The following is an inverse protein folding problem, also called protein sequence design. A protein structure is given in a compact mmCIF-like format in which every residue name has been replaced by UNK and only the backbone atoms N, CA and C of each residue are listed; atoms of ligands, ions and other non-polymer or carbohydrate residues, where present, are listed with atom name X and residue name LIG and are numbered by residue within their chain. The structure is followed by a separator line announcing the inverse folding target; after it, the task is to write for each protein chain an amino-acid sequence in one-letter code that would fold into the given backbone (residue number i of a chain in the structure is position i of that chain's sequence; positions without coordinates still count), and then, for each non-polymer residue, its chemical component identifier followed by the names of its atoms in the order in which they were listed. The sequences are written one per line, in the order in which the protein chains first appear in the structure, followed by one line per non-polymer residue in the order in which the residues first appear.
data_IF_289688559200
#
_entry.id   IF_289688559200
#
_cell.length_a   1.000
_cell.length_b   1.000
_cell.length_c   1.000
_cell.angle_alpha   90.00
_cell.angle_beta   90.00
_cell.angle_gamma   90.00
#
_symmetry.space_group_name_H-M   'P 1'
#
loop_
_entity.id
_entity.type
_entity.pdbx_description
1 polymer ?
#
# COMPACT_ATOMS: atom_id res chain seq x y z
N UNK A 1 9.04 -4.48 15.43
CA UNK A 1 7.84 -4.91 16.03
C UNK A 1 7.69 -6.56 16.22
N UNK A 2 7.47 -6.97 17.13
CA UNK A 2 7.46 -8.39 17.53
C UNK A 2 6.21 -9.50 17.18
N UNK A 3 5.77 -10.69 17.31
CA UNK A 3 4.93 -11.28 17.47
C UNK A 3 5.30 -11.36 18.95
N UNK A 4 4.02 -11.18 19.87
CA UNK A 4 3.90 -11.31 21.30
C UNK A 4 4.16 -12.54 21.75
N UNK A 5 5.02 -13.22 22.83
CA UNK A 5 5.61 -14.59 23.04
C UNK A 5 3.93 -15.38 23.38
N UNK A 6 3.37 -14.35 24.21
CA UNK A 6 1.80 -14.78 24.43
C UNK A 6 0.91 -14.59 23.60
N UNK A 7 0.80 -14.74 22.50
CA UNK A 7 0.18 -15.28 21.02
C UNK A 7 1.01 -16.61 20.70
N UNK A 8 2.01 -16.76 20.49
CA UNK A 8 2.52 -17.84 20.15
C UNK A 8 2.20 -18.99 20.99
N UNK A 9 2.49 -18.69 22.68
CA UNK A 9 2.19 -19.92 23.73
C UNK A 9 0.88 -20.30 23.74
N UNK A 10 -0.31 -19.38 23.14
CA UNK A 10 -1.32 -19.47 22.88
C UNK A 10 -1.68 -20.73 21.44
N UNK A 11 -1.36 -20.14 20.52
CA UNK A 11 -1.19 -20.43 19.23
C UNK A 11 -0.86 -22.40 19.60
N UNK A 12 0.57 -22.38 20.04
CA UNK A 12 0.96 -23.60 20.36
C UNK A 12 0.04 -24.65 21.01
N UNK A 13 -0.36 -24.13 22.60
CA UNK A 13 -1.51 -24.84 22.91
C UNK A 13 -2.24 -25.01 22.25
N UNK A 14 -3.52 -24.10 21.32
CA UNK A 14 -4.68 -24.55 20.49
C UNK A 14 -4.40 -25.52 19.71
N UNK A 15 -3.18 -25.75 18.73
CA UNK A 15 -2.67 -26.76 18.14
C UNK A 15 -2.59 -28.21 18.59
N UNK A 16 -1.76 -28.14 19.87
CA UNK A 16 -1.78 -29.22 20.73
C UNK A 16 -2.58 -30.43 20.83
N UNK A 17 -4.01 -29.42 21.13
CA UNK A 17 -5.04 -29.82 21.75
C UNK A 17 -5.98 -30.30 20.40
N UNK A 18 -5.36 -30.09 19.26
CA UNK A 18 -6.47 -30.53 18.00
C UNK A 18 -5.46 -31.85 17.74
N UNK A 19 -4.50 -32.55 18.51
CA UNK A 19 -3.86 -33.66 18.06
C UNK A 19 -2.43 -32.83 17.48
N UNK A 20 -2.71 -31.52 17.05
CA UNK A 20 -1.16 -31.39 16.31
C UNK A 20 -0.23 -31.86 16.59
N UNK A 21 1.07 -32.66 16.08
CA UNK A 21 2.43 -32.72 16.38
C UNK A 21 3.26 -32.05 16.23
N UNK A 22 3.65 -30.81 17.20
CA UNK A 22 4.53 -29.68 16.97
C UNK A 22 6.14 -30.12 16.94
N UNK A 23 6.78 -30.08 15.80
CA UNK A 23 8.33 -29.81 15.63
C UNK A 23 8.80 -28.78 15.37
N UNK A 24 9.69 -28.24 15.97
CA UNK A 24 10.07 -26.76 16.51
C UNK A 24 11.75 -27.32 16.18
N UNK A 25 12.33 -26.21 15.19
CA UNK A 25 13.80 -26.00 14.70
C UNK A 25 13.90 -27.21 14.14
N UNK A 26 13.39 -27.85 13.25
CA UNK A 26 13.33 -28.90 12.45
C UNK A 26 12.74 -28.39 11.10
N UNK A 27 13.27 -29.06 10.22
CA UNK A 27 12.78 -28.94 8.30
C UNK A 27 13.08 -29.69 7.63
N UNK A 28 12.18 -30.49 6.59
CA UNK A 28 12.08 -31.06 5.33
C UNK A 28 13.05 -30.51 4.77
N UNK A 29 14.24 -31.34 4.28
CA UNK A 29 15.67 -31.79 3.18
C UNK A 29 14.65 -31.83 1.71
N UNK A 30 13.96 -31.09 1.14
CA UNK A 30 13.15 -31.50 0.14
C UNK A 30 14.46 -31.33 -1.00
N UNK A 31 14.37 -32.16 -2.45
CA UNK A 31 14.90 -32.09 -3.83
C UNK A 31 13.80 -30.43 -4.43
N UNK A 32 14.38 -30.60 -5.06
CA UNK A 32 13.51 -29.61 -6.73
C UNK A 32 12.24 -30.53 -6.40
N UNK A 33 12.82 -31.53 -7.40
CA UNK A 33 11.41 -32.64 -7.53
C UNK A 33 10.55 -32.72 -6.74
N UNK A 34 10.89 -33.02 -5.50
CA UNK A 34 9.69 -33.38 -4.02
C UNK A 34 8.95 -32.03 -4.31
N UNK A 35 9.88 -30.29 -3.95
CA UNK A 35 8.71 -29.56 -4.10
C UNK A 35 7.71 -29.60 -5.35
N UNK A 36 8.06 -29.57 -5.91
CA UNK A 36 7.68 -29.68 -7.28
C UNK A 36 6.57 -30.49 -7.86
N UNK A 37 6.43 -31.99 -7.05
CA UNK A 37 6.03 -32.99 -7.21
C UNK A 37 4.11 -32.99 -7.38
N UNK A 38 3.53 -31.91 -6.38
CA UNK A 38 2.11 -31.62 -6.47
C UNK A 38 1.76 -32.53 -5.22
N UNK A 39 0.60 -33.09 -5.83
CA UNK A 39 0.17 -34.45 -5.18
C UNK A 39 0.16 -35.45 -5.34
N UNK A 40 0.37 -36.61 -4.45
CA UNK A 40 0.79 -37.99 -4.90
C UNK A 40 -0.36 -38.94 -4.09
N UNK A 41 -0.61 -39.59 -4.66
CA UNK A 41 -1.64 -40.66 -4.07
C UNK A 41 -0.38 -42.13 -3.69
N UNK A 42 -0.07 -41.36 -2.54
CA UNK A 42 1.33 -42.27 -2.07
C UNK A 42 1.82 -41.97 -0.35
N UNK A 43 2.14 -42.86 0.13
CA UNK A 43 3.16 -42.72 1.51
C UNK A 43 4.48 -42.46 1.02
N UNK A 44 5.21 -41.22 1.75
CA UNK A 44 6.33 -40.71 1.56
C UNK A 44 7.21 -40.56 2.48
N UNK A 45 8.78 -40.11 2.53
CA UNK A 45 9.51 -40.53 3.98
C UNK A 45 10.56 -39.34 3.30
N UNK A 46 10.50 -38.48 4.33
CA UNK A 46 11.47 -37.28 3.95
C UNK A 46 12.31 -36.88 4.81
N UNK A 47 13.68 -36.90 4.84
CA UNK A 47 14.77 -36.85 5.48
C UNK A 47 14.16 -35.21 6.00
N UNK A 48 15.17 -35.14 7.28
CA UNK A 48 14.99 -33.86 8.39
C UNK A 48 16.02 -33.31 8.19
N UNK A 49 16.81 -32.60 8.70
CA UNK A 49 17.62 -31.29 9.05
C UNK A 49 18.53 -32.16 10.34
N UNK A 50 17.81 -33.29 10.93
CA UNK A 50 18.39 -33.59 11.95
C UNK A 50 18.79 -35.18 11.62
N UNK A 51 18.71 -35.37 10.55
CA UNK A 51 18.83 -37.07 9.81
C UNK A 51 17.36 -38.19 10.26
N UNK A 52 16.41 -37.48 11.06
CA UNK A 52 15.37 -38.11 11.14
C UNK A 52 14.57 -38.49 9.76
N UNK A 53 13.44 -39.30 9.48
CA UNK A 53 12.46 -39.24 8.49
C UNK A 53 11.37 -39.29 9.18
N UNK A 54 10.59 -38.62 8.77
CA UNK A 54 8.65 -38.06 8.57
C UNK A 54 8.13 -38.83 6.98
N UNK A 55 7.35 -39.77 7.58
CA UNK A 55 6.23 -40.79 6.82
C UNK A 55 5.09 -39.67 6.75
N UNK A 56 4.45 -39.65 5.52
CA UNK A 56 3.31 -38.55 5.14
C UNK A 56 2.74 -39.17 4.05
N UNK A 57 1.35 -39.25 3.83
CA UNK A 57 0.19 -39.13 2.86
C UNK A 57 -0.06 -37.87 2.23
N UNK A 58 0.51 -36.66 2.97
CA UNK A 58 0.01 -35.45 2.27
C UNK A 58 1.50 -34.73 2.76
N UNK A 59 1.81 -34.04 2.16
CA UNK A 59 2.72 -32.74 2.13
C UNK A 59 2.20 -31.55 1.60
N UNK A 60 1.74 -30.60 3.10
CA UNK A 60 1.78 -29.48 2.50
C UNK A 60 2.93 -28.09 2.46
N UNK A 61 3.81 -28.07 1.80
CA UNK A 61 4.75 -27.09 1.68
C UNK A 61 5.16 -25.59 1.14
N UNK A 62 5.37 -25.14 2.69
CA UNK A 62 5.10 -23.89 3.01
C UNK A 62 6.41 -23.08 2.86
N UNK A 63 6.49 -22.65 1.60
CA UNK A 63 8.43 -22.41 0.74
C UNK A 63 8.79 -20.98 1.39
N UNK A 64 7.81 -19.90 2.38
CA UNK A 64 8.16 -18.95 2.49
C UNK A 64 8.81 -17.62 1.84
N UNK A 65 8.83 -16.32 1.57
CA UNK A 65 9.36 -16.02 0.79
C UNK A 65 11.34 -16.21 0.34
N UNK A 66 11.40 -16.84 -0.73
CA UNK A 66 12.53 -17.61 -1.00
C UNK A 66 13.05 -16.63 -1.65
N UNK A 67 12.54 -15.83 -2.74
CA UNK A 67 12.87 -14.58 -3.87
C UNK A 67 12.12 -13.81 -3.70
N UNK A 68 11.81 -12.50 -3.69
CA UNK A 68 10.88 -11.66 -3.76
C UNK A 68 11.10 -10.61 -5.22
N UNK A 69 9.64 -10.48 -6.02
CA UNK A 69 9.88 -9.92 -7.54
C UNK A 69 10.21 -8.95 -7.52
N UNK A 70 11.08 -8.72 -7.89
CA UNK A 70 12.24 -7.45 -7.69
C UNK A 70 13.27 -7.33 -8.90
N UNK A 71 12.75 -7.86 -10.16
CA UNK A 71 13.55 -7.60 -11.20
C UNK A 71 13.42 -6.19 -12.19
N UNK A 72 11.96 -5.61 -12.36
CA UNK A 72 12.31 -4.48 -12.40
C UNK A 72 12.70 -3.46 -11.96
N UNK A 73 13.18 -3.31 -10.54
CA UNK A 73 14.03 -2.46 -9.67
C UNK A 73 15.51 -2.66 -9.79
N UNK A 74 15.80 -3.88 -10.27
CA UNK A 74 16.90 -4.82 -10.65
C UNK A 74 17.21 -4.04 -11.60
N UNK A 75 17.01 -4.26 -12.73
CA UNK A 75 17.03 -3.85 -13.85
C UNK A 75 17.31 -2.21 -14.68
N UNK A 76 16.26 -1.42 -13.58
CA UNK A 76 16.56 0.13 -13.35
C UNK A 76 17.63 0.60 -12.92
N UNK A 77 18.26 0.12 -11.95
CA UNK A 77 19.14 0.02 -10.61
C UNK A 77 20.43 -0.58 -11.12
N UNK A 78 20.77 -0.79 -12.37
CA UNK A 78 22.03 -1.67 -12.35
C UNK A 78 23.76 -1.04 -12.23
N UNK A 79 23.34 -0.07 -11.54
CA UNK A 79 24.51 0.37 -10.95
C UNK A 79 24.49 0.76 -9.74
N UNK A 80 23.22 0.70 -9.07
CA UNK A 80 22.85 1.54 -7.40
C UNK A 80 22.20 0.33 -7.12
N UNK A 81 22.54 -1.33 -7.20
CA UNK A 81 21.30 -2.27 -7.20
C UNK A 81 21.59 -2.36 -5.27
N UNK A 82 22.82 -2.24 -4.59
CA UNK A 82 22.71 -1.81 -3.82
C UNK A 82 21.98 -0.67 -2.33
N UNK A 83 21.60 0.34 -3.28
CA UNK A 83 21.50 1.28 -2.66
C UNK A 83 19.48 1.03 -3.02
N UNK A 84 18.78 0.29 -3.84
CA UNK A 84 17.59 -0.47 -4.19
C UNK A 84 17.10 -2.15 -3.27
N UNK A 85 17.72 -2.54 -3.45
CA UNK A 85 17.60 -4.16 -3.14
C UNK A 85 18.57 -4.43 -1.73
N UNK A 86 17.33 -4.85 -0.88
CA UNK A 86 18.20 -4.82 0.78
C UNK A 86 19.23 -6.13 0.54
N UNK A 87 19.63 -6.57 1.59
CA UNK A 87 20.46 -7.54 2.12
C UNK A 87 19.82 -8.86 1.65
N UNK A 88 18.76 -8.67 2.14
CA UNK A 88 17.37 -9.86 2.25
C UNK A 88 16.55 -10.11 0.95
N UNK A 89 16.77 -9.06 -0.13
CA UNK A 89 16.93 -9.15 -1.69
C UNK A 89 14.96 -8.83 -1.28
N UNK A 90 14.81 -7.38 -0.73
CA UNK A 90 13.44 -7.08 -1.22
C UNK A 90 13.95 -5.32 -1.31
N UNK A 91 13.20 -4.60 -2.12
CA UNK A 91 13.11 -3.44 -2.76
C UNK A 91 13.59 -2.25 -1.70
N UNK A 92 14.55 -1.54 -0.80
CA UNK A 92 14.43 -0.78 -0.05
C UNK A 92 13.89 0.59 -0.40
N UNK A 93 13.07 1.17 0.44
CA UNK A 93 12.13 2.46 0.52
C UNK A 93 12.37 3.41 1.74
N UNK A 94 12.38 4.41 1.33
CA UNK A 94 12.14 5.73 2.24
C UNK A 94 11.02 5.13 3.20
N UNK A 95 10.56 6.01 4.19
CA UNK A 95 9.31 6.24 5.24
C UNK A 95 8.05 6.62 4.00
N UNK A 96 8.55 6.96 3.23
CA UNK A 96 7.61 7.76 1.92
C UNK A 96 7.30 6.71 0.96
N UNK A 97 7.85 5.63 1.46
CA UNK A 97 7.50 4.05 0.20
C UNK A 97 8.08 4.56 -0.91
N UNK A 98 8.62 5.59 -1.05
CA UNK A 98 9.55 5.93 -2.52
C UNK A 98 10.90 5.35 -2.65
N UNK A 99 11.35 5.20 -3.79
CA UNK A 99 13.20 4.21 -4.06
C UNK A 99 13.56 5.65 -3.93
N UNK A 100 14.62 5.46 -3.19
CA UNK A 100 16.24 6.65 -2.76
C UNK A 100 16.28 7.18 -4.30
N UNK A 101 16.82 6.15 -5.45
CA UNK A 101 17.02 7.08 -6.15
C UNK A 101 16.31 7.12 -7.28
N UNK A 102 15.05 6.63 -7.24
CA UNK A 102 13.81 7.21 -7.62
C UNK A 102 12.92 7.65 -7.51
N UNK A 103 12.30 8.91 -6.64
CA UNK A 103 11.48 9.71 -5.81
C UNK A 103 9.94 9.78 -6.52
N UNK A 104 9.92 9.46 -8.00
CA UNK A 104 8.67 9.04 -8.37
C UNK A 104 8.36 7.66 -8.45
N UNK A 105 9.29 6.85 -8.48
CA UNK A 105 8.45 5.54 -8.47
C UNK A 105 8.15 4.92 -6.76
N UNK A 106 7.54 4.31 -6.47
CA UNK A 106 6.89 3.78 -4.93
C UNK A 106 6.77 2.29 -4.83
N UNK A 107 7.58 1.49 -3.67
CA UNK A 107 7.04 -0.21 -3.57
C UNK A 107 6.82 -0.32 -2.67
N UNK A 108 5.36 -0.98 -2.27
CA UNK A 108 4.65 -1.37 -1.31
C UNK A 108 4.93 -2.99 -1.46
N UNK A 109 3.55 -3.52 -0.27
CA UNK A 109 3.20 -5.15 -0.50
C UNK A 109 4.88 -6.01 -0.28
N UNK A 110 4.65 -7.17 -0.70
CA UNK A 110 5.80 -8.32 0.20
C UNK A 110 7.06 -7.75 -0.42
N UNK A 111 7.01 -7.40 -1.98
CA UNK A 111 8.51 -6.82 -1.96
C UNK A 111 9.16 -5.52 -1.52
N UNK A 112 8.49 -4.83 -0.90
CA UNK A 112 9.34 -3.68 -0.49
C UNK A 112 9.28 -3.94 1.09
N UNK A 113 10.52 -3.63 2.04
CA UNK A 113 11.29 -3.73 2.93
C UNK A 113 10.82 -2.69 4.18
N UNK A 114 9.51 -2.06 3.60
CA UNK A 114 8.46 -1.36 4.55
C UNK A 114 8.06 -1.88 5.70
N UNK A 115 8.18 -3.54 6.07
CA UNK A 115 7.60 -4.06 6.95
C UNK A 115 8.26 -4.89 7.76
N UNK A 116 8.16 -5.15 8.59
CA UNK A 116 8.89 -6.54 9.08
C UNK A 116 8.43 -7.92 9.05
N UNK A 117 6.79 -7.83 8.70
CA UNK A 117 5.98 -8.88 8.31
C UNK A 117 5.34 -8.99 7.36
N UNK A 118 5.62 -9.76 6.44
CA UNK A 118 4.60 -9.83 5.01
C UNK A 118 3.14 -10.09 5.24
N UNK A 119 1.93 -9.12 5.28
CA UNK A 119 1.04 -9.47 5.58
C UNK A 119 0.09 -8.65 4.89
N UNK A 120 -1.19 -8.81 4.14
CA UNK A 120 -2.03 -8.06 2.96
C UNK A 120 -2.35 -7.12 3.98
N UNK A 121 -2.49 -6.95 5.06
CA UNK A 121 -3.24 -5.81 5.96
C UNK A 121 -2.30 -4.59 6.19
N UNK A 122 -0.21 -4.95 6.05
CA UNK A 122 0.15 -4.00 5.94
C UNK A 122 0.22 -3.78 4.20
N UNK A 123 0.44 -4.42 3.62
CA UNK A 123 0.20 -3.82 1.69
C UNK A 123 -0.78 -3.12 1.96
N UNK A 124 -2.18 -2.87 2.46
CA UNK A 124 -3.21 -2.28 2.39
C UNK A 124 -2.96 -1.15 3.05
N UNK A 125 -2.36 -1.10 4.49
CA UNK A 125 -1.98 0.18 5.02
C UNK A 125 -1.25 1.15 3.85
N UNK A 126 0.02 0.70 3.25
CA UNK A 126 1.18 1.31 2.65
C UNK A 126 0.26 1.55 1.01
N UNK A 127 -0.35 0.74 0.57
CA UNK A 127 -1.40 1.40 -0.41
C UNK A 127 -1.86 3.09 0.13
N UNK A 128 -3.09 3.12 0.76
CA UNK A 128 -3.33 4.31 1.56
C UNK A 128 -2.35 5.24 1.43
N UNK A 129 -1.26 5.05 1.88
CA UNK A 129 -0.01 6.16 2.41
C UNK A 129 1.00 6.32 0.95
N UNK A 130 0.66 5.11 0.18
CA UNK A 130 1.44 5.50 -1.21
C UNK A 130 0.70 6.31 -2.29
N UNK A 131 -0.31 5.87 -1.74
CA UNK A 131 -1.28 6.63 -3.08
C UNK A 131 -1.85 8.34 -2.82
N UNK A 132 -1.97 8.51 -1.13
CA UNK A 132 -1.90 10.03 -0.26
C UNK A 132 -0.48 10.75 -1.24
N UNK A 133 0.79 10.18 -0.97
CA UNK A 133 1.54 11.03 -1.47
C UNK A 133 1.82 11.24 -3.25
N UNK A 134 1.40 9.83 -3.62
CA UNK A 134 1.18 10.23 -5.28
C UNK A 134 0.53 11.46 -5.02
N UNK A 135 -0.61 11.55 -5.18
CA UNK A 135 -1.87 12.78 -5.35
C UNK A 135 -1.04 14.17 -4.49
N UNK A 136 -0.43 14.29 -3.40
CA UNK A 136 -0.16 15.49 -2.92
C UNK A 136 0.85 15.40 -4.34
N UNK A 137 1.99 14.09 -4.35
CA UNK A 137 3.10 14.95 -5.80
C UNK A 137 2.10 15.32 -6.82
N UNK A 138 1.25 15.25 -7.31
CA UNK A 138 0.59 15.70 -8.73
C UNK A 138 -0.23 16.86 -8.36
N UNK A 139 -0.81 16.88 -6.97
CA UNK A 139 -1.18 18.40 -6.59
C UNK A 139 -0.06 19.67 -6.78
N UNK A 140 1.06 19.35 -6.26
CA UNK A 140 2.35 19.88 -5.81
C UNK A 140 2.56 20.27 -7.31
N UNK A 141 3.29 19.29 -8.21
CA UNK A 141 3.31 19.73 -9.73
C UNK A 141 2.39 20.68 -10.79
N UNK A 142 1.41 20.43 -10.06
CA UNK A 142 0.01 21.25 -11.05
C UNK A 142 0.21 23.03 -10.22
N UNK A 143 0.41 22.77 -9.13
CA UNK A 143 0.17 24.33 -8.65
C UNK A 143 1.40 24.83 -8.91
N UNK A 144 2.51 24.47 -8.74
CA UNK A 144 3.71 24.50 -9.09
C UNK A 144 3.66 25.03 -11.09
N UNK A 145 3.48 24.43 -11.98
CA UNK A 145 3.10 24.80 -13.32
C UNK A 145 2.25 26.07 -13.42
N UNK A 146 0.53 26.11 -12.62
CA UNK A 146 0.54 27.01 -12.74
C UNK A 146 0.64 28.24 -12.20
N UNK A 147 1.72 28.38 -11.43
CA UNK A 147 2.84 29.38 -10.73
C UNK A 147 3.48 30.17 -11.68
N UNK A 148 4.44 28.80 -12.29
CA UNK A 148 5.21 28.77 -13.66
C UNK A 148 4.26 29.77 -14.72
N UNK A 149 3.00 29.37 -15.09
CA UNK A 149 2.54 29.77 -15.95
C UNK A 149 1.90 30.85 -16.14
N UNK A 150 1.40 31.64 -14.60
CA UNK A 150 1.16 32.97 -14.07
C UNK A 150 2.40 34.01 -14.18
N UNK A 151 3.82 33.62 -13.79
CA UNK A 151 4.68 34.19 -13.86
C UNK A 151 5.03 34.48 -15.21
N UNK A 152 5.32 33.55 -16.15
CA UNK A 152 5.63 34.07 -17.79
C UNK A 152 5.00 34.40 -18.66
N UNK A 153 3.60 34.41 -17.92
CA UNK A 153 2.35 35.54 -19.09
C UNK A 153 2.76 37.06 -18.04
N UNK A 154 2.81 36.99 -17.05
CA UNK A 154 3.07 38.61 -16.43
C UNK A 154 4.64 38.61 -17.04
N UNK A 155 5.68 38.59 -16.68
CA UNK A 155 6.70 38.66 -17.70
C UNK A 155 6.46 39.30 -18.88
N UNK A 156 5.74 38.41 -19.88
CA UNK A 156 5.62 38.70 -21.19
C UNK A 156 4.89 39.83 -21.19
N UNK A 157 3.79 40.49 -20.80
CA UNK A 157 3.03 41.65 -20.23
C UNK A 157 3.78 42.85 -20.21
N UNK A 158 5.06 42.51 -19.43
CA UNK A 158 6.49 43.71 -18.69
C UNK A 158 7.31 43.86 -20.10
N UNK A 159 7.33 42.94 -20.71
CA UNK A 159 7.88 43.35 -21.44
C UNK A 159 7.95 43.93 -23.01
N UNK A 160 6.66 43.93 -23.18
CA UNK A 160 5.82 45.63 -23.75
C UNK A 160 6.05 46.76 -23.73
N UNK A 161 7.14 47.37 -23.82
CA UNK A 161 7.27 49.03 -23.57
C UNK A 161 6.39 49.72 -23.36
N UNK A 162 5.85 51.03 -23.25
CA UNK A 162 5.07 51.57 -23.76
C UNK A 162 5.21 52.65 -25.12
N UNK A 163 6.63 52.34 -25.44
CA UNK A 163 7.56 53.14 -26.52
C UNK A 163 7.28 52.42 -27.81
N UNK A 164 6.76 51.21 -27.59
CA UNK A 164 5.94 50.38 -28.76
C UNK A 164 4.51 50.66 -29.28
N UNK A 165 3.89 51.67 -28.70
CA UNK A 165 2.36 51.56 -28.58
C UNK A 165 2.40 53.15 -29.70
N UNK A 166 3.67 53.64 -30.41
CA UNK A 166 3.40 54.31 -31.42
C UNK A 166 2.51 54.17 -32.97
N UNK A 167 1.81 54.28 -33.60
CA UNK A 167 1.27 53.78 -34.68
C UNK A 167 0.07 53.24 -34.73
N UNK A 168 -1.23 53.68 -34.27
CA UNK A 168 -2.94 53.03 -34.30
C UNK A 168 -3.37 54.26 -35.31
N UNK A 169 -3.54 54.29 -36.57
CA UNK A 169 -3.86 55.21 -37.32
C UNK A 169 -5.84 54.65 -37.06
N UNK A 170 -6.18 55.56 -36.67
CA UNK A 170 -7.91 55.56 -36.89
C UNK A 170 -8.11 55.13 -38.39
N UNK A 171 -8.63 54.57 -38.80
CA UNK A 171 -9.61 53.89 -40.18
C UNK A 171 -9.08 52.45 -40.28
N UNK A 172 -10.30 51.31 -40.08
CA UNK A 172 -10.37 50.33 -40.66
C UNK A 172 -11.46 50.34 -39.91
N UNK A 173 -12.89 50.27 -40.60
CA UNK A 173 -14.20 49.33 -40.35
C UNK A 173 -14.16 48.29 -40.92
N UNK A 174 -14.36 47.39 -39.86
CA UNK A 174 -14.80 45.98 -40.23
C UNK A 174 -16.00 45.22 -39.46
N UNK A 175 -17.23 45.37 -39.73
CA UNK A 175 -18.51 45.38 -39.63
C UNK A 175 -18.67 43.22 -38.74
N UNK A 176 -18.87 43.21 -37.78
CA UNK A 176 -19.14 41.91 -37.19
C UNK A 176 -19.92 41.17 -35.90
N UNK A 177 -21.22 41.66 -35.75
CA UNK A 177 -21.73 40.56 -34.81
C UNK A 177 -21.92 41.03 -33.12
N UNK A 178 -22.59 41.25 -32.76
CA UNK A 178 -22.99 40.88 -31.65
C UNK A 178 -22.66 40.82 -29.93
N UNK A 179 -23.80 41.69 -29.40
CA UNK A 179 -23.35 41.69 -27.87
C UNK A 179 -24.52 40.22 -27.21
N UNK A 180 -23.79 40.51 -26.16
CA UNK A 180 -24.99 40.57 -25.33
C UNK A 180 -24.72 41.66 -24.29
N UNK A 181 -25.90 42.46 -23.70
CA UNK A 181 -26.75 43.14 -22.90
C UNK A 181 -25.90 43.15 -21.36
N UNK A 182 -25.30 44.20 -21.02
CA UNK A 182 -25.31 44.76 -19.31
C UNK A 182 -26.50 44.38 -18.54
N UNK A 183 -25.97 43.68 -17.62
CA UNK A 183 -26.74 43.99 -16.35
C UNK A 183 -25.76 44.88 -15.08
N UNK A 184 -26.40 46.66 -14.77
CA UNK A 184 -25.78 47.52 -13.91
C UNK A 184 -26.08 47.05 -12.64
N UNK A 185 -25.73 46.83 -11.52
CA UNK A 185 -26.04 47.35 -10.15
C UNK A 185 -24.92 47.12 -8.72
N UNK A 186 -24.44 47.51 -8.55
CA UNK A 186 -24.72 48.82 -7.51
C UNK A 186 -24.14 48.28 -6.04
N UNK A 187 -22.83 49.49 -5.77
CA UNK A 187 -22.41 49.60 -4.69
C UNK A 187 -22.39 48.62 -3.49
N UNK A 188 -21.57 47.62 -2.74
CA UNK A 188 -21.63 47.63 -1.39
C UNK A 188 -19.94 47.42 -1.19
N UNK A 189 -19.37 47.91 -1.16
CA UNK A 189 -17.82 47.86 -0.70
C UNK A 189 -18.31 47.66 1.09
N UNK A 190 -17.52 46.83 2.03
CA UNK A 190 -17.73 46.48 3.21
C UNK A 190 -18.51 45.41 3.54
N UNK A 191 -18.17 44.16 3.53
CA UNK A 191 -18.01 43.32 4.45
C UNK A 191 -16.87 41.97 4.34
N UNK A 192 -16.16 41.84 2.97
CA UNK A 192 -15.27 40.71 2.38
C UNK A 192 -14.01 40.65 3.23
N UNK A 193 -13.85 41.61 4.02
CA UNK A 193 -12.09 41.95 4.73
C UNK A 193 -12.11 40.92 6.14
N UNK A 194 -13.45 39.91 6.44
CA UNK A 194 -13.25 39.27 7.55
C UNK A 194 -13.42 37.53 8.14
N UNK A 195 -13.07 37.06 6.70
CA UNK A 195 -12.98 35.92 6.76
C UNK A 195 -11.95 35.03 5.81
N UNK A 196 -11.04 35.39 5.58
CA UNK A 196 -10.18 35.40 5.03
C UNK A 196 -8.80 35.13 5.79
N UNK A 197 -8.73 35.40 6.84
CA UNK A 197 -7.17 35.49 8.28
C UNK A 197 -7.70 34.03 8.75
N UNK A 198 -7.31 32.99 7.96
CA UNK A 198 -6.63 31.41 8.39
C UNK A 198 -6.73 30.52 7.84
N UNK A 199 -5.78 30.78 6.18
CA UNK A 199 -4.98 29.80 5.71
C UNK A 199 -3.73 30.43 4.90
N UNK A 200 -2.72 31.14 5.48
CA UNK A 200 -1.53 31.22 4.97
C UNK A 200 -1.29 29.54 4.57
N UNK A 201 -1.56 29.10 3.59
CA UNK A 201 -1.10 27.71 3.39
C UNK A 201 0.88 27.92 3.20
N UNK A 202 1.89 27.89 4.13
CA UNK A 202 2.76 27.32 4.17
C UNK A 202 3.21 26.66 3.00
N UNK A 203 3.82 26.96 1.25
CA UNK A 203 4.04 26.38 1.24
C UNK A 203 4.93 24.87 0.86
N UNK A 204 6.05 24.82 1.96
CA UNK A 204 6.27 23.91 2.60
C UNK A 204 5.90 22.67 3.07
N UNK A 205 4.42 22.88 3.86
CA UNK A 205 3.72 22.25 4.65
C UNK A 205 2.90 21.23 3.61
N UNK A 206 2.84 21.92 2.36
CA UNK A 206 2.26 21.56 1.46
C UNK A 206 3.20 20.12 0.54
N UNK A 207 4.53 20.23 0.35
CA UNK A 207 5.15 19.51 0.26
C UNK A 207 5.89 18.36 0.55
N UNK A 208 4.80 18.15 2.66
CA UNK A 208 5.09 16.82 2.90
C UNK A 208 4.74 15.97 2.97
N UNK A 209 5.45 14.71 2.74
CA UNK A 209 4.79 13.13 2.20
C UNK A 209 4.06 12.90 3.34
N UNK A 210 3.62 12.05 3.41
CA UNK A 210 2.84 10.90 4.76
C UNK A 210 4.25 10.02 4.62
N UNK A 211 4.17 9.67 6.18
CA UNK A 211 5.66 9.13 6.40
C UNK A 211 4.98 7.53 7.05
N UNK A 212 4.94 6.31 5.87
CA UNK A 212 4.76 4.91 6.90
C UNK A 212 5.04 4.98 7.72
N UNK A 213 4.38 4.12 8.66
CA UNK A 213 5.30 3.17 10.18
C UNK A 213 4.01 1.72 9.95
N UNK A 214 5.12 0.67 10.23
CA UNK A 214 4.60 -0.58 10.34
C UNK A 214 4.03 -0.84 11.60
N UNK A 215 2.90 -1.40 11.16
CA UNK A 215 2.37 -2.09 13.18
C UNK A 215 1.76 -3.25 12.46
N UNK A 216 2.26 -4.16 13.10
CA UNK A 216 1.54 -5.50 12.77
C UNK A 216 0.50 -5.68 13.18
N UNK A 217 -0.81 -6.03 12.36
CA UNK A 217 -1.97 -6.45 13.22
C UNK A 217 -2.42 -7.60 11.87
N UNK A 218 -2.80 -8.39 12.48
CA UNK A 218 -3.43 -10.17 11.99
C UNK A 218 -4.15 -10.70 12.96
N UNK A 219 -4.92 -11.91 12.38
CA UNK A 219 -5.91 -12.98 12.84
C UNK A 219 -5.24 -13.71 12.33
N UNK A 220 -4.79 -14.92 13.12
CA UNK A 220 -4.62 -16.20 12.88
C UNK A 220 -6.00 -16.74 12.90
N UNK A 221 -6.92 -17.95 11.88
CA UNK A 221 -7.84 -18.58 12.59
C UNK A 221 -7.03 -19.77 12.79
N UNK A 222 -7.44 -20.82 14.43
CA UNK A 222 -6.97 -21.87 15.14
C UNK A 222 -8.31 -22.72 14.81
N UNK A 223 -9.17 -22.71 13.02
CA UNK A 223 -10.09 -24.03 13.37
C UNK A 223 -11.06 -22.68 13.33
N UNK A 224 -12.31 -24.03 13.13
CA UNK A 224 -13.62 -22.80 12.77
C UNK A 224 -14.66 -22.08 13.97
N UNK A 225 -14.27 -22.65 15.43
CA UNK A 225 -14.42 -22.07 17.01
C UNK A 225 -13.34 -21.40 17.43
N UNK A 226 -12.12 -21.32 16.77
CA UNK A 226 -10.87 -20.78 17.80
C UNK A 226 -9.94 -19.73 16.78
N UNK A 227 -9.13 -18.79 17.19
CA UNK A 227 -8.62 -18.12 16.78
C UNK A 227 -7.78 -17.43 17.90
N UNK A 228 -6.66 -16.58 17.35
CA UNK A 228 -6.17 -15.42 17.94
C UNK A 228 -5.49 -13.97 16.85
N UNK A 229 -6.12 -13.02 17.28
CA UNK A 229 -5.41 -11.83 16.70
C UNK A 229 -4.74 -11.31 17.76
N UNK A 230 -3.57 -10.26 16.93
CA UNK A 230 -2.81 -9.14 17.35
C UNK A 230 -2.75 -7.77 17.14
N UNK A 231 -3.58 -6.98 17.93
CA UNK A 231 -3.77 -5.17 17.00
C UNK A 231 -2.67 -4.48 17.94
N UNK A 232 -2.29 -3.16 17.70
CA UNK A 232 -1.88 -2.32 18.02
C UNK A 232 -2.34 -1.74 19.20
N UNK A 233 -1.52 -1.56 19.99
CA UNK A 233 -1.43 -1.48 21.35
C UNK A 233 -2.87 -1.73 22.32
N UNK A 234 -3.80 -2.27 21.71
CA UNK A 234 -4.71 -3.21 22.19
C UNK A 234 -3.97 -4.64 23.14
N UNK A 235 -2.93 -5.41 22.06
CA UNK A 235 -2.17 -6.51 22.59
C UNK A 235 -3.23 -7.23 21.86
N UNK A 236 -3.38 -8.54 22.38
CA UNK A 236 -3.93 -9.84 21.99
C UNK A 236 -5.50 -9.94 22.10
N UNK A 237 -6.33 -10.04 20.96
CA UNK A 237 -7.62 -10.29 20.48
C UNK A 237 -8.02 -11.89 20.70
N UNK A 238 -9.37 -11.46 21.01
CA UNK A 238 -9.53 -12.91 21.92
C UNK A 238 -10.45 -13.87 21.01
N UNK A 239 -10.44 -15.05 21.23
CA UNK A 239 -11.09 -16.04 20.03
C UNK A 239 -11.94 -15.69 19.27
N UNK A 240 -13.07 -15.53 20.23
CA UNK A 240 -14.63 -14.83 19.33
C UNK A 240 -14.16 -13.52 18.16
N UNK A 241 -13.14 -13.02 18.33
CA UNK A 241 -12.90 -11.98 17.27
C UNK A 241 -12.64 -12.34 16.36
N UNK A 242 -11.64 -12.93 16.33
CA UNK A 242 -10.60 -14.19 14.89
C UNK A 242 -11.67 -14.52 14.79
N UNK A 243 -12.57 -15.37 14.80
CA UNK A 243 -13.89 -16.27 14.96
C UNK A 243 -14.77 -15.36 13.86
N UNK A 244 -15.01 -14.13 14.43
CA UNK A 244 -16.16 -13.60 13.81
C UNK A 244 -15.45 -12.86 12.27
N UNK A 245 -14.26 -12.42 12.43
CA UNK A 245 -14.19 -11.56 11.20
C UNK A 245 -12.84 -12.93 10.20
N UNK A 246 -12.44 -14.27 10.56
CA UNK A 246 -11.53 -14.85 10.05
C UNK A 246 -12.25 -16.47 10.15
N UNK A 247 -12.27 -17.14 10.83
CA UNK A 247 -12.69 -18.27 11.12
C UNK A 247 -14.17 -18.69 10.94
N UNK A 248 -14.94 -18.37 11.05
CA UNK A 248 -16.48 -18.92 10.72
C UNK A 248 -17.07 -19.43 9.94
N UNK A 249 -16.32 -19.03 8.82
CA UNK A 249 -16.63 -18.88 7.32
C UNK A 249 -15.59 -19.04 6.34
N UNK A 250 -13.93 -19.05 6.80
CA UNK A 250 -13.11 -18.42 6.30
C UNK A 250 -12.70 -17.62 5.01
N UNK A 251 -14.03 -16.65 5.77
CA UNK A 251 -14.04 -15.38 4.67
C UNK A 251 -14.73 -15.06 3.48
N UNK A 252 -15.51 -17.06 3.11
CA UNK A 252 -16.27 -17.12 1.66
C UNK A 252 -17.42 -15.95 1.97
N UNK A 253 -17.74 -15.68 2.91
CA UNK A 253 -19.17 -15.34 2.91
C UNK A 253 -18.59 -13.38 2.44
N UNK A 254 -17.68 -12.98 2.71
CA UNK A 254 -16.95 -11.63 2.31
C UNK A 254 -16.34 -12.15 1.09
N UNK A 255 -15.61 -13.00 0.66
CA UNK A 255 -15.73 -13.04 -0.76
C UNK A 255 -16.18 -13.31 -1.70
N UNK A 256 -17.26 -13.86 -1.39
CA UNK A 256 -18.69 -13.99 -2.40
C UNK A 256 -18.97 -12.99 -2.87
N UNK A 257 -19.23 -12.13 -1.78
CA UNK A 257 -20.51 -10.91 -1.20
C UNK A 257 -19.13 -9.46 -2.43
N UNK A 258 -17.75 -9.85 -2.52
CA UNK A 258 -17.22 -9.08 -3.09
C UNK A 258 -17.13 -9.30 -5.12
N UNK A 259 -17.79 -10.67 -5.18
CA UNK A 259 -18.04 -11.02 -6.49
C UNK A 259 -19.23 -10.71 -6.62
N UNK A 260 -20.10 -10.24 -5.93
CA UNK A 260 -21.24 -10.34 -6.30
C UNK A 260 -21.99 -11.70 -6.30
N UNK A 261 -21.30 -12.66 -5.50
CA UNK A 261 -22.15 -14.13 -5.87
C UNK A 261 -22.50 -14.57 -4.68
N UNK A 262 -23.68 -15.33 -4.30
CA UNK A 262 -24.28 -16.12 -3.54
C UNK A 262 -22.83 -17.20 -2.85
N UNK A 263 -23.42 -17.09 -1.29
CA UNK A 263 -22.55 -18.35 -0.68
C UNK A 263 -23.63 -19.60 -1.53
N UNK A 264 -22.75 -20.69 -1.85
CA UNK A 264 -23.87 -22.09 -1.99
C UNK A 264 -24.45 -22.87 -0.62
N UNK A 265 -25.61 -23.22 -0.87
CA UNK A 265 -26.50 -23.32 0.73
C UNK A 265 -25.75 -24.23 1.72
N UNK A 266 -24.51 -25.21 1.39
CA UNK A 266 -23.76 -25.53 2.12
C UNK A 266 -22.62 -25.05 2.81
N UNK A 267 -22.23 -24.27 2.56
CA UNK A 267 -21.45 -23.24 3.32
C UNK A 267 -22.03 -21.96 4.03
N UNK A 268 -23.41 -21.93 4.36
CA UNK A 268 -23.95 -21.24 5.13
C UNK A 268 -24.19 -21.93 6.26
N UNK A 269 -23.95 -23.49 6.66
CA UNK A 269 -24.33 -24.00 7.73
C UNK A 269 -22.48 -24.30 8.29
N UNK A 270 -21.72 -23.48 7.46
CA UNK A 270 -20.40 -23.68 8.49
C UNK A 270 -20.37 -22.13 9.53
#
# INVERSE_FOLDING_TARGET
AQVQAKLQRRVERSLRRLGIHLRLKERLLLTEAQRMAGWIESSRSYMTNHGDYVETDLLFVCTGNVRYNTRLVEDLAARTIEEVISRTGEIHVLPTLQLVAYPHIFAIGDCADASPIKLATAAFDQARFCARNIFRLIRHRRAWEEEQAAHATFAALTQFSPHDMGSLHPHQHCSGLATPSSHSASSTQDDESRLATKRENNPDESAKLALYRPVPKFVLSLGPRDGVGQWPYVGILPAWFACRHKSRRLMLGQIYRFFGAELPPNAKTI
#
